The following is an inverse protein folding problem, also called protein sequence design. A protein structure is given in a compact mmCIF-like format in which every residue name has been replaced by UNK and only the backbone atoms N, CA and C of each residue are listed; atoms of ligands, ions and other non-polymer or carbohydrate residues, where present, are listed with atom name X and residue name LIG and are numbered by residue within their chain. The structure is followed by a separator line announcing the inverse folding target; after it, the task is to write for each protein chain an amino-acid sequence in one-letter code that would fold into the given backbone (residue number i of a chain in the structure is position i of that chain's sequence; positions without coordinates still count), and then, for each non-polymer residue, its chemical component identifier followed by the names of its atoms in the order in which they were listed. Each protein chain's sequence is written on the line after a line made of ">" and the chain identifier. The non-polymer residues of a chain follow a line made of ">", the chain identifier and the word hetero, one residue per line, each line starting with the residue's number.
data_IF_195081259022
#
_entry.id   IF_195081259022
#
_cell.length_a   1.000
_cell.length_b   1.000
_cell.length_c   1.000
_cell.angle_alpha   90.00
_cell.angle_beta   90.00
_cell.angle_gamma   90.00
#
_symmetry.space_group_name_H-M   'P 1'
#
loop_
_entity.id
_entity.type
_entity.pdbx_description
1 polymer ?
#
# COMPACT_ATOMS: atom_id res chain seq x y z
N UNK A 1 1.20 4.88 -13.00
CA UNK A 1 1.13 4.89 -11.76
C UNK A 1 0.20 6.17 -11.39
N UNK A 2 -0.75 5.93 -10.15
CA UNK A 2 -1.54 6.95 -10.26
C UNK A 2 -1.43 7.54 -8.61
N UNK A 3 -1.03 8.45 -8.03
CA UNK A 3 -1.13 9.17 -6.90
C UNK A 3 -2.10 10.31 -6.38
N UNK A 4 -2.29 10.99 -5.39
CA UNK A 4 -3.14 12.17 -4.92
C UNK A 4 -1.75 12.56 -3.98
N UNK A 5 -1.85 13.98 -4.18
CA UNK A 5 -1.35 15.22 -3.21
C UNK A 5 -2.36 16.02 -2.46
N UNK A 6 -2.80 15.95 -1.41
CA UNK A 6 -3.13 17.27 -1.21
C UNK A 6 -2.67 18.53 -1.36
N UNK A 7 -3.56 19.53 -1.61
CA UNK A 7 -3.18 21.21 -1.94
C UNK A 7 -3.78 21.98 -0.81
N UNK A 8 -3.33 22.73 -0.28
CA UNK A 8 -4.22 24.30 0.39
C UNK A 8 -4.81 24.50 -0.88
N UNK A 9 -6.27 24.80 -1.20
CA UNK A 9 -6.88 25.59 -2.04
C UNK A 9 -6.45 26.87 -1.91
N UNK A 10 -6.15 27.63 -3.13
CA UNK A 10 -6.16 28.64 -3.64
C UNK A 10 -6.13 29.59 -5.00
N UNK A 11 -6.40 30.32 -5.07
CA UNK A 11 -6.41 30.85 -6.57
C UNK A 11 -4.92 32.10 -6.34
N UNK A 12 -4.47 32.44 -7.63
CA UNK A 12 -3.55 33.13 -8.19
C UNK A 12 -3.77 33.90 -9.39
N UNK A 13 -3.54 35.07 -9.78
CA UNK A 13 -3.11 35.54 -10.86
C UNK A 13 -1.91 35.49 -11.40
N UNK A 14 -1.22 35.19 -12.79
CA UNK A 14 -0.10 34.27 -13.09
C UNK A 14 0.09 34.87 -14.72
N UNK A 15 0.47 36.34 -15.02
CA UNK A 15 0.11 36.41 -16.38
C UNK A 15 -0.87 36.96 -17.44
N UNK A 16 -2.26 37.11 -16.18
CA UNK A 16 -3.15 37.52 -17.15
C UNK A 16 -4.33 36.10 -17.01
N UNK A 17 -3.68 35.20 -16.65
CA UNK A 17 -4.70 34.01 -15.93
C UNK A 17 -5.04 33.51 -14.43
N UNK A 18 -6.04 33.33 -14.26
CA UNK A 18 -6.53 32.58 -12.73
C UNK A 18 -5.64 31.22 -12.70
N UNK A 19 -4.99 31.15 -12.36
CA UNK A 19 -4.54 29.81 -11.81
C UNK A 19 -4.76 28.99 -10.10
N UNK A 20 -5.04 27.37 -9.88
CA UNK A 20 -5.40 26.78 -8.88
C UNK A 20 -6.61 26.68 -8.67
N UNK A 21 -7.54 26.61 -10.00
CA UNK A 21 -8.81 26.48 -10.46
C UNK A 21 -8.72 24.87 -10.40
N UNK A 22 -9.62 24.09 -10.13
CA UNK A 22 -9.88 22.68 -10.61
C UNK A 22 -10.70 22.30 -11.92
N UNK A 23 -9.69 21.09 -12.77
CA UNK A 23 -10.47 20.79 -13.61
C UNK A 23 -11.99 20.37 -13.43
N UNK A 24 -12.36 19.63 -12.69
CA UNK A 24 -13.67 19.06 -12.19
C UNK A 24 -14.89 19.67 -11.94
N UNK A 25 -14.60 21.39 -11.55
CA UNK A 25 -15.56 22.19 -11.04
C UNK A 25 -14.78 23.42 -11.15
N UNK A 26 -15.55 24.71 -10.94
CA UNK A 26 -15.61 25.81 -10.81
C UNK A 26 -14.58 26.33 -9.42
N UNK A 27 -14.45 25.35 -8.48
CA UNK A 27 -13.36 25.38 -6.94
C UNK A 27 -12.16 25.76 -7.38
N UNK A 28 -11.37 26.29 -5.94
CA UNK A 28 -9.99 25.77 -6.47
C UNK A 28 -9.35 24.21 -5.97
N UNK A 29 -8.99 23.63 -6.82
CA UNK A 29 -8.22 22.78 -6.59
C UNK A 29 -7.90 22.42 -4.79
N UNK A 30 -8.26 21.36 -4.51
CA UNK A 30 -7.69 20.73 -3.06
C UNK A 30 -6.46 19.49 -2.85
N UNK A 31 -6.83 19.03 -4.77
CA UNK A 31 -5.63 17.80 -4.89
C UNK A 31 -5.06 18.03 -6.21
N UNK A 32 -3.84 17.41 -6.31
CA UNK A 32 -3.59 16.78 -7.67
C UNK A 32 -3.44 15.74 -7.76
N UNK A 33 -4.19 14.74 -8.66
CA UNK A 33 -3.67 13.47 -9.39
C UNK A 33 -2.48 13.85 -10.01
N UNK A 34 -1.63 12.94 -9.71
CA UNK A 34 -0.29 12.61 -10.68
C UNK A 34 -0.85 11.15 -11.00
N UNK A 35 0.08 11.55 -12.79
CA UNK A 35 -0.19 9.81 -13.45
C UNK A 35 1.49 10.60 -13.83
N UNK A 36 1.87 8.84 -13.71
CA UNK A 36 3.16 8.25 -13.40
C UNK A 36 3.75 7.31 -14.73
N UNK A 37 3.98 7.44 -15.80
CA UNK A 37 4.25 6.02 -16.98
C UNK A 37 5.58 5.41 -15.83
N UNK A 38 5.88 4.39 -16.06
CA UNK A 38 6.96 3.92 -15.31
C UNK A 38 7.26 2.02 -16.14
N UNK A 39 8.16 2.50 -16.97
CA UNK A 39 8.92 1.08 -17.97
C UNK A 39 8.94 0.15 -16.67
N UNK A 40 8.69 -0.98 -17.14
CA UNK A 40 9.10 -2.65 -16.98
C UNK A 40 10.25 -3.25 -17.23
N UNK A 41 11.08 -2.44 -18.70
CA UNK A 41 12.09 -3.33 -19.26
C UNK A 41 12.98 -2.23 -19.09
N UNK A 42 13.00 -0.65 -18.65
CA UNK A 42 14.11 0.14 -18.16
C UNK A 42 13.67 0.96 -17.13
N UNK A 43 15.01 1.82 -17.03
CA UNK A 43 14.72 3.04 -15.74
C UNK A 43 13.77 4.03 -16.04
N UNK A 44 13.12 4.02 -17.11
CA UNK A 44 12.16 5.17 -17.39
C UNK A 44 11.19 5.16 -16.48
N UNK A 45 10.84 6.51 -15.24
CA UNK A 45 10.17 6.65 -14.95
C UNK A 45 9.98 8.60 -14.92
N UNK A 46 8.64 8.82 -15.33
CA UNK A 46 8.25 10.33 -16.19
C UNK A 46 6.87 10.71 -15.60
N UNK A 47 6.89 11.79 -15.17
CA UNK A 47 5.48 12.27 -14.98
C UNK A 47 5.12 12.87 -16.76
N UNK A 48 3.06 12.29 -16.80
CA UNK A 48 2.77 12.02 -18.04
C UNK A 48 1.52 13.26 -17.83
N UNK A 49 0.92 13.13 -17.05
CA UNK A 49 0.21 13.75 -16.43
C UNK A 49 -0.21 14.39 -15.35
N UNK A 50 -0.67 15.98 -14.70
CA UNK A 50 -1.03 16.43 -13.34
C UNK A 50 -2.05 17.31 -13.57
N UNK A 51 -3.19 16.57 -13.13
CA UNK A 51 -4.78 16.87 -13.05
C UNK A 51 -4.73 17.57 -11.85
N UNK A 52 -5.42 18.60 -11.56
CA UNK A 52 -5.39 19.63 -10.66
C UNK A 52 -7.00 19.25 -10.34
N UNK A 53 -7.73 19.21 -9.11
CA UNK A 53 -8.87 18.60 -9.01
C UNK A 53 -9.66 19.17 -7.31
N UNK A 54 -10.66 19.25 -7.44
CA UNK A 54 -11.56 19.35 -6.09
C UNK A 54 -12.38 18.09 -6.03
N UNK A 55 -12.45 17.48 -5.16
CA UNK A 55 -13.38 16.07 -4.77
C UNK A 55 -13.65 15.17 -5.70
N UNK A 56 -12.68 14.29 -6.13
CA UNK A 56 -12.73 13.85 -7.32
C UNK A 56 -13.82 12.72 -7.63
N UNK A 57 -14.31 12.26 -8.09
CA UNK A 57 -15.66 11.09 -8.62
C UNK A 57 -14.94 9.58 -9.43
N UNK A 58 -14.96 9.00 -9.10
CA UNK A 58 -14.78 7.62 -9.69
C UNK A 58 -14.99 7.72 -11.30
N UNK A 59 -16.06 8.22 -11.62
CA UNK A 59 -16.36 7.81 -12.96
C UNK A 59 -15.55 8.87 -13.72
N UNK A 60 -15.42 10.41 -13.28
CA UNK A 60 -14.30 11.50 -14.17
C UNK A 60 -12.86 10.91 -13.80
N UNK A 61 -12.52 10.06 -12.45
CA UNK A 61 -11.16 9.22 -12.44
C UNK A 61 -11.07 7.84 -13.45
N UNK A 62 -12.32 7.80 -14.25
CA UNK A 62 -12.36 6.56 -15.05
C UNK A 62 -12.05 7.26 -16.45
N UNK A 63 -12.56 8.13 -16.51
CA UNK A 63 -12.02 8.95 -18.47
C UNK A 63 -10.94 9.26 -17.98
N UNK A 64 -10.21 9.98 -17.12
CA UNK A 64 -9.21 10.44 -17.43
C UNK A 64 -7.97 9.46 -17.35
N UNK A 65 -8.05 7.88 -16.51
CA UNK A 65 -7.46 6.67 -16.73
C UNK A 65 -7.23 5.99 -18.17
N UNK A 66 -8.56 6.47 -18.50
CA UNK A 66 -8.72 5.89 -19.83
C UNK A 66 -8.06 7.04 -21.00
N UNK A 67 -8.37 8.16 -20.78
CA UNK A 67 -7.38 9.44 -22.26
C UNK A 67 -5.80 9.11 -22.00
N UNK A 68 -5.44 8.90 -20.45
CA UNK A 68 -4.45 9.10 -20.86
C UNK A 68 -3.69 7.42 -20.82
N UNK A 69 -4.44 5.95 -20.66
CA UNK A 69 -3.52 5.36 -21.40
C UNK A 69 -3.80 5.26 -23.07
N UNK A 70 -4.74 6.10 -23.38
CA UNK A 70 -4.89 5.76 -25.11
C UNK A 70 -3.74 7.03 -25.77
N UNK A 71 -3.84 8.23 -25.12
CA UNK A 71 -2.67 9.03 -25.14
C UNK A 71 -1.59 8.31 -25.35
N UNK A 72 -1.05 7.90 -24.28
CA UNK A 72 0.00 6.58 -23.94
C UNK A 72 0.26 5.59 -25.59
N UNK A 73 -0.72 5.11 -25.47
CA UNK A 73 -0.34 3.90 -26.87
C UNK A 73 -0.45 4.73 -28.18
N UNK A 74 -0.75 5.94 -28.29
CA UNK A 74 -0.85 6.65 -29.47
C UNK A 74 0.63 7.16 -29.67
N UNK A 75 1.50 7.58 -28.78
CA UNK A 75 2.76 7.47 -28.93
C UNK A 75 3.58 6.41 -28.60
N UNK A 76 3.47 5.49 -28.95
CA UNK A 76 3.67 4.21 -28.94
C UNK A 76 3.82 3.26 -27.32
N UNK A 77 3.56 3.74 -26.61
CA UNK A 77 3.64 2.65 -25.23
C UNK A 77 2.71 1.97 -25.29
N UNK A 78 3.44 0.47 -24.95
CA UNK A 78 2.45 -0.25 -24.41
C UNK A 78 1.79 -0.44 -22.94
N UNK A 79 1.17 0.07 -22.55
CA UNK A 79 0.26 -0.14 -21.37
C UNK A 79 0.01 -1.48 -20.78
N UNK A 80 0.45 -1.90 -19.90
CA UNK A 80 -0.38 -3.32 -19.08
C UNK A 80 -0.63 -2.90 -17.98
N UNK A 81 -0.08 -2.20 -17.14
CA UNK A 81 -0.68 -2.21 -15.83
C UNK A 81 -0.75 -0.73 -15.64
N UNK A 82 -2.03 -0.63 -14.27
CA UNK A 82 -1.81 0.68 -14.06
C UNK A 82 -2.06 0.43 -12.53
N UNK A 83 -1.38 1.31 -11.38
CA UNK A 83 -0.94 0.94 -10.02
C UNK A 83 -1.47 2.06 -9.45
N UNK A 84 -2.03 2.37 -8.17
CA UNK A 84 -2.36 3.21 -7.59
C UNK A 84 -2.30 2.84 -6.20
N UNK A 85 -2.71 3.73 -4.95
CA UNK A 85 -2.65 3.62 -3.82
C UNK A 85 -4.23 2.87 -3.33
N UNK A 86 -4.51 2.19 -1.89
CA UNK A 86 -5.40 1.10 -1.75
C UNK A 86 -6.28 2.11 -1.28
N UNK A 87 -6.96 3.20 -1.96
CA UNK A 87 -8.11 4.61 -1.89
C UNK A 87 -9.01 3.33 -1.99
N UNK A 88 -10.44 3.39 -1.77
CA UNK A 88 -11.54 3.16 -2.55
C UNK A 88 -12.06 3.62 -3.28
N UNK A 89 -11.94 4.87 -4.17
CA UNK A 89 -12.36 6.05 -4.67
C UNK A 89 -11.23 5.28 -6.18
N UNK A 90 -10.21 4.64 -5.95
CA UNK A 90 -9.08 4.21 -7.21
C UNK A 90 -9.84 2.57 -7.25
N UNK A 91 -10.22 2.33 -6.59
CA UNK A 91 -10.57 0.96 -6.66
C UNK A 91 -12.10 0.66 -7.55
N UNK A 92 -12.94 1.72 -7.23
CA UNK A 92 -14.10 1.96 -7.73
C UNK A 92 -14.30 2.80 -9.02
N UNK A 93 -12.86 3.80 -9.71
CA UNK A 93 -12.76 4.17 -10.61
C UNK A 93 -12.45 2.49 -11.87
N UNK A 94 -11.11 1.84 -11.06
CA UNK A 94 -10.59 0.92 -12.07
C UNK A 94 -12.25 -0.11 -12.30
N UNK A 95 -13.29 -0.50 -10.76
CA UNK A 95 -14.42 -1.48 -11.21
C UNK A 95 -15.29 -1.02 -12.60
N UNK A 96 -15.15 0.45 -13.01
CA UNK A 96 -15.96 1.05 -14.19
C UNK A 96 -15.63 0.36 -15.49
N UNK A 97 -14.64 0.15 -15.68
CA UNK A 97 -13.61 -0.55 -16.77
C UNK A 97 -14.32 -2.05 -17.07
N UNK A 98 -15.15 -2.66 -16.21
CA UNK A 98 -15.78 -3.77 -16.48
C UNK A 98 -17.38 -3.76 -16.26
N UNK A 99 -17.83 -4.53 -16.74
CA UNK A 99 -19.67 -5.34 -16.80
C UNK A 99 -19.73 -6.19 -16.41
N UNK A 100 -20.32 -6.55 -14.95
CA UNK A 100 -20.56 -5.80 -14.49
C UNK A 100 -19.54 -4.83 -13.37
N UNK A 101 -20.13 -3.47 -12.82
CA UNK A 101 -18.99 -2.95 -12.12
C UNK A 101 -18.62 -3.57 -10.71
N UNK A 102 -17.09 -4.20 -11.18
CA UNK A 102 -16.32 -4.89 -9.73
C UNK A 102 -15.51 -4.47 -10.26
N UNK A 103 -14.65 -4.84 -8.62
CA UNK A 103 -13.25 -4.50 -8.70
C UNK A 103 -12.74 -6.29 -9.15
N UNK A 104 -11.57 -5.91 -10.04
CA UNK A 104 -11.22 -6.72 -10.37
C UNK A 104 -9.47 -6.63 -10.67
N UNK A 105 -8.66 -7.94 -10.35
CA UNK A 105 -7.08 -7.67 -10.83
C UNK A 105 -7.02 -7.03 -12.48
N UNK A 106 -8.07 -8.21 -13.37
CA UNK A 106 -7.89 -7.89 -14.87
C UNK A 106 -9.15 -7.42 -15.67
N UNK A 107 -8.80 -6.06 -16.53
CA UNK A 107 -9.76 -5.44 -17.32
C UNK A 107 -9.54 -5.52 -18.88
N UNK A 108 -10.49 -5.50 -19.71
CA UNK A 108 -10.44 -5.53 -20.95
C UNK A 108 -9.12 -4.05 -21.22
N UNK A 109 -8.55 -3.92 -22.03
CA UNK A 109 -7.64 -3.35 -22.81
C UNK A 109 -8.55 -1.63 -23.07
N UNK A 110 -8.39 -0.66 -22.74
CA UNK A 110 -9.16 0.32 -23.65
C UNK A 110 -8.86 0.78 -25.33
N UNK A 111 -7.60 0.41 -25.31
CA UNK A 111 -6.88 0.72 -26.76
C UNK A 111 -7.63 -0.49 -27.80
N UNK A 112 -7.67 -1.92 -26.86
CA UNK A 112 -7.17 -3.18 -27.27
C UNK A 112 -7.78 -4.25 -26.89
N UNK A 113 -9.30 -4.03 -26.85
CA UNK A 113 -9.58 -5.47 -25.49
C UNK A 113 -9.88 -6.87 -25.99
N UNK A 114 -8.52 -7.20 -26.74
CA UNK A 114 -7.79 -8.49 -26.97
C UNK A 114 -6.94 -8.73 -25.76
N UNK A 115 -6.41 -7.36 -25.22
CA UNK A 115 -5.01 -7.37 -24.51
C UNK A 115 -5.43 -7.09 -22.92
N UNK A 116 -4.55 -7.59 -21.97
CA UNK A 116 -4.85 -7.18 -20.86
C UNK A 116 -4.78 -6.53 -20.12
N UNK A 117 -5.38 -5.66 -19.59
CA UNK A 117 -4.71 -4.17 -18.69
C UNK A 117 -5.27 -4.65 -17.08
N UNK A 118 -4.04 -4.71 -15.99
CA UNK A 118 -3.78 -5.26 -14.76
C UNK A 118 -3.39 -3.99 -14.10
N UNK A 119 -4.59 -4.38 -13.03
CA UNK A 119 -4.50 -3.66 -11.89
C UNK A 119 -3.97 -3.72 -10.92
N UNK A 120 -3.62 -3.13 -10.21
CA UNK A 120 -2.12 -3.78 -9.10
C UNK A 120 -2.27 -2.49 -7.86
N UNK A 121 -2.78 -2.69 -6.54
CA UNK A 121 -2.52 -1.90 -5.88
C UNK A 121 -1.13 -1.58 -4.61
N UNK A 122 -0.36 -1.08 -4.59
CA UNK A 122 0.98 -0.30 -4.70
C UNK A 122 1.03 -1.17 -3.36
N UNK A 123 2.19 -1.98 -3.33
CA UNK A 123 2.32 -3.28 -2.48
C UNK A 123 2.51 -2.26 -0.94
N UNK A 124 3.52 -1.23 -1.37
CA UNK A 124 3.75 -0.69 -0.07
C UNK A 124 2.39 -0.21 1.22
N UNK A 125 2.08 0.40 0.16
CA UNK A 125 0.11 1.02 0.56
C UNK A 125 -0.45 -0.65 1.53
N UNK A 126 -0.26 -1.31 0.93
CA UNK A 126 -0.80 -2.96 1.65
C UNK A 126 -0.16 -2.84 2.72
N UNK A 127 1.33 -3.06 2.57
CA UNK A 127 2.37 -3.43 3.74
C UNK A 127 1.71 -2.47 5.07
N UNK A 128 1.75 -1.18 4.78
CA UNK A 128 1.19 -0.08 5.77
C UNK A 128 0.01 -0.19 6.06
N UNK A 129 -1.26 -1.23 5.42
CA UNK A 129 -2.41 -1.40 5.95
C UNK A 129 -2.23 -2.27 6.81
N UNK A 130 -1.65 -3.54 6.55
CA UNK A 130 -1.45 -4.57 7.25
C UNK A 130 -1.27 -4.38 8.24
N UNK A 131 0.10 -3.70 8.83
CA UNK A 131 0.50 -3.21 9.86
C UNK A 131 -0.46 -2.14 10.98
N UNK A 132 -0.96 -1.47 10.13
CA UNK A 132 -2.14 -0.33 10.82
C UNK A 132 -3.30 -0.80 11.17
N UNK A 133 -3.88 -1.89 10.68
CA UNK A 133 -5.24 -2.66 11.09
C UNK A 133 -4.74 -3.20 11.83
N UNK A 134 -3.45 -4.12 12.33
CA UNK A 134 -3.11 -5.09 13.63
C UNK A 134 -2.83 -3.54 14.45
N UNK A 135 -2.23 -3.12 14.46
CA UNK A 135 -2.34 -1.56 15.33
C UNK A 135 -3.64 -1.33 16.06
N UNK A 136 -4.37 -1.05 14.99
CA UNK A 136 -5.82 -0.67 15.75
C UNK A 136 -7.05 -1.54 16.02
N UNK A 137 -6.57 -2.97 16.47
CA UNK A 137 -7.21 -4.18 16.56
C UNK A 137 -7.53 -3.66 17.75
N UNK A 138 -8.86 -3.25 18.40
CA UNK A 138 -9.72 -3.01 19.71
C UNK A 138 -9.94 -4.11 20.82
N UNK A 139 -9.76 -6.18 20.10
CA UNK A 139 -9.67 -6.53 20.79
C UNK A 139 -8.46 -6.93 22.11
N UNK A 140 -8.73 -8.02 23.13
CA UNK A 140 -7.83 -7.90 23.66
C UNK A 140 -6.62 -8.60 23.57
N UNK A 141 -5.77 -8.24 23.36
CA UNK A 141 -4.28 -8.65 22.51
C UNK A 141 -3.77 -7.87 21.28
N UNK A 142 -4.67 -7.29 20.95
CA UNK A 142 -4.75 -6.63 19.77
C UNK A 142 -4.74 -7.75 18.27
N UNK A 143 -5.56 -8.39 18.50
CA UNK A 143 -5.54 -10.04 17.80
C UNK A 143 -5.39 -10.20 16.21
N UNK A 144 -5.16 -10.49 15.28
CA UNK A 144 -5.69 -11.00 13.82
C UNK A 144 -5.73 -12.63 13.65
N UNK A 145 -6.60 -12.97 13.26
CA UNK A 145 -7.12 -14.60 13.34
C UNK A 145 -6.86 -14.86 11.77
N UNK A 146 -5.79 -16.22 11.19
CA UNK A 146 -5.67 -16.32 9.87
C UNK A 146 -5.65 -17.74 10.02
N UNK A 147 -6.10 -18.59 8.83
CA UNK A 147 -6.35 -19.67 8.49
C UNK A 147 -4.49 -20.58 8.43
N UNK A 148 -4.33 -22.26 8.92
CA UNK A 148 -3.30 -22.50 8.68
C UNK A 148 -3.36 -23.05 7.07
N UNK A 149 -2.09 -22.98 6.40
CA UNK A 149 -1.93 -23.28 5.23
C UNK A 149 -2.20 -24.64 4.40
N UNK A 150 -1.72 -25.87 5.56
CA UNK A 150 -2.05 -26.47 5.22
C UNK A 150 -3.22 -27.47 5.72
N UNK A 151 -3.87 -26.53 6.62
CA UNK A 151 -4.99 -27.03 7.44
C UNK A 151 -6.16 -25.56 7.06
N UNK A 152 -6.65 -25.80 6.58
CA UNK A 152 -7.80 -24.35 6.46
C UNK A 152 -8.84 -24.42 7.65
N UNK A 153 -9.04 -25.64 8.09
CA UNK A 153 -9.96 -25.17 9.74
C UNK A 153 -9.59 -25.66 10.85
N UNK A 154 -8.09 -25.17 11.06
CA UNK A 154 -7.09 -24.45 11.58
C UNK A 154 -7.08 -23.13 12.24
N UNK A 155 -7.99 -22.42 12.89
CA UNK A 155 -7.79 -20.55 12.82
C UNK A 155 -6.23 -20.96 14.25
N UNK A 156 -5.22 -19.76 13.51
CA UNK A 156 -4.04 -19.14 14.64
C UNK A 156 -4.20 -18.31 14.63
N UNK A 157 -3.56 -17.48 16.01
CA UNK A 157 -3.88 -15.86 16.07
C UNK A 157 -2.40 -15.34 16.32
N UNK A 158 -2.71 -14.19 15.62
CA UNK A 158 -1.47 -13.57 15.40
C UNK A 158 -1.54 -12.04 16.55
N UNK A 159 -0.84 -12.30 17.88
CA UNK A 159 -1.17 -11.23 18.97
C UNK A 159 -0.01 -9.70 18.83
N UNK A 160 -0.59 -8.51 18.50
CA UNK A 160 0.25 -7.73 18.37
C UNK A 160 1.32 -7.11 19.79
N UNK A 161 0.03 -7.51 20.98
CA UNK A 161 0.65 -7.26 22.25
C UNK A 161 1.91 -8.05 22.60
N UNK A 162 1.64 -9.26 21.92
CA UNK A 162 3.11 -10.38 22.12
C UNK A 162 4.30 -9.33 22.00
N UNK A 163 4.11 -8.75 20.53
CA UNK A 163 5.29 -7.91 20.39
C UNK A 163 5.81 -6.91 20.85
N UNK A 164 4.62 -5.95 21.60
CA UNK A 164 5.09 -5.18 22.45
C UNK A 164 5.64 -5.79 23.85
N UNK A 165 5.01 -7.00 24.20
CA UNK A 165 6.15 -7.45 25.81
C UNK A 165 6.97 -7.86 25.27
N UNK A 166 7.63 -8.58 24.70
CA UNK A 166 9.12 -8.90 24.23
C UNK A 166 9.57 -7.51 23.83
N UNK A 167 9.72 -6.54 23.47
CA UNK A 167 10.22 -5.85 23.69
C UNK A 167 10.39 -4.60 24.94
N UNK A 168 9.49 -5.16 25.84
CA UNK A 168 9.82 -4.26 26.84
C UNK A 168 9.87 -5.22 27.71
N UNK A 169 9.93 -6.95 27.60
CA UNK A 169 10.93 -7.40 28.22
C UNK A 169 12.61 -7.47 28.30
N UNK A 170 12.87 -7.26 26.87
CA UNK A 170 14.34 -6.92 26.42
C UNK A 170 14.44 -5.31 26.83
N UNK A 171 14.02 -4.40 27.10
CA UNK A 171 14.38 -3.38 27.46
C UNK A 171 15.22 -3.44 29.22
N UNK A 172 16.99 -3.03 28.89
CA UNK A 172 17.71 -2.68 29.49
C UNK A 172 18.38 -4.05 29.18
N UNK A 173 18.11 -5.07 28.43
CA UNK A 173 18.94 -6.58 28.34
C UNK A 173 19.89 -6.35 27.24
N UNK A 174 21.08 -7.08 27.72
CA UNK A 174 21.56 -6.97 26.62
C UNK A 174 21.60 -7.67 25.31
N UNK A 175 21.36 -8.61 25.62
CA UNK A 175 20.52 -10.03 24.62
C UNK A 175 19.11 -9.24 24.19
N UNK A 176 18.79 -9.21 22.58
CA UNK A 176 17.67 -8.92 22.22
C UNK A 176 17.02 -9.86 21.14
N UNK A 177 16.27 -10.24 20.96
CA UNK A 177 15.29 -11.30 20.52
C UNK A 177 14.83 -10.22 19.20
N UNK A 178 13.82 -9.02 19.63
CA UNK A 178 13.41 -7.97 18.75
C UNK A 178 14.50 -6.96 18.36
N UNK A 179 15.59 -7.88 17.97
CA UNK A 179 16.37 -6.47 17.73
C UNK A 179 16.30 -5.24 16.55
N UNK A 180 15.92 -4.27 16.51
CA UNK A 180 15.33 -2.67 16.06
C UNK A 180 14.49 -2.32 15.78
N UNK A 181 13.21 -2.99 16.26
CA UNK A 181 11.84 -2.61 16.51
C UNK A 181 12.38 -1.52 17.75
N UNK A 182 11.53 -0.33 17.24
CA UNK A 182 11.39 0.93 18.15
C UNK A 182 10.26 1.39 18.25
N UNK A 183 9.85 2.21 19.92
CA UNK A 183 8.88 2.39 20.11
C UNK A 183 8.01 3.29 19.47
N UNK A 184 8.59 3.77 18.24
CA UNK A 184 7.61 4.54 17.45
C UNK A 184 6.88 3.28 16.47
N UNK A 185 7.52 1.83 16.02
CA UNK A 185 7.00 0.36 15.20
C UNK A 185 6.09 0.31 15.77
N UNK A 186 6.10 -0.19 17.59
CA UNK A 186 4.91 -0.53 18.09
C UNK A 186 3.86 0.50 18.32
N UNK A 187 4.11 1.61 18.75
CA UNK A 187 3.19 2.85 19.25
C UNK A 187 2.93 4.13 17.92
N UNK A 188 3.03 3.83 17.23
CA UNK A 188 3.04 4.88 15.74
C UNK A 188 1.90 6.01 16.00
N UNK A 189 2.13 7.06 16.14
CA UNK A 189 1.58 8.20 15.66
C UNK A 189 0.54 7.81 14.41
N UNK A 190 0.23 8.75 14.02
CA UNK A 190 -0.57 9.06 12.92
C UNK A 190 0.33 9.38 11.31
N UNK A 191 1.20 10.61 11.88
CA UNK A 191 2.07 10.44 10.81
C UNK A 191 3.26 9.39 10.56
N UNK A 192 3.34 9.18 11.41
CA UNK A 192 4.09 7.83 12.02
C UNK A 192 3.71 6.59 10.92
N UNK A 193 2.62 6.29 10.90
CA UNK A 193 2.22 5.29 10.33
C UNK A 193 2.50 5.56 8.76
N UNK A 194 2.50 6.47 8.14
CA UNK A 194 2.45 6.44 6.82
C UNK A 194 4.30 6.29 6.37
N UNK A 195 5.33 6.30 7.90
CA UNK A 195 6.80 5.40 7.35
C UNK A 195 6.56 3.77 6.72
N UNK A 196 7.21 3.49 5.84
CA UNK A 196 7.37 2.09 5.67
C UNK A 196 8.45 1.78 6.09
N UNK A 197 9.38 2.13 6.82
CA UNK A 197 10.66 1.51 7.72
C UNK A 197 10.03 1.07 8.82
N UNK A 198 9.21 1.69 9.76
CA UNK A 198 8.50 0.90 10.85
C UNK A 198 7.31 0.01 10.59
N UNK A 199 7.10 -0.19 9.76
CA UNK A 199 6.56 -1.78 9.01
C UNK A 199 7.88 -2.17 8.35
N UNK A 200 8.55 -2.66 8.21
CA UNK A 200 9.63 -3.28 7.82
C UNK A 200 10.43 -3.57 9.15
N UNK A 201 10.29 -2.98 10.44
CA UNK A 201 10.85 -3.04 11.67
C UNK A 201 9.81 -4.29 12.46
N UNK A 202 8.54 -4.12 12.05
CA UNK A 202 8.05 -5.08 12.83
C UNK A 202 8.18 -6.57 11.64
N UNK A 203 7.86 -6.38 10.33
CA UNK A 203 7.48 -7.30 9.64
C UNK A 203 9.19 -7.61 9.16
N UNK A 204 9.83 -8.46 10.06
CA UNK A 204 11.45 -8.89 9.91
C UNK A 204 11.96 -10.25 9.77
N UNK A 205 13.05 -10.74 9.65
CA UNK A 205 12.98 -12.27 9.02
C UNK A 205 13.47 -12.38 11.20
N UNK A 206 14.35 -11.52 11.65
CA UNK A 206 15.02 -11.06 12.49
C UNK A 206 14.10 -11.32 13.64
N UNK A 207 13.07 -10.80 13.31
CA UNK A 207 11.37 -10.26 14.46
C UNK A 207 10.87 -12.02 14.84
N UNK A 208 10.41 -12.25 13.36
CA UNK A 208 9.88 -13.97 13.71
C UNK A 208 10.88 -14.94 14.67
N UNK A 209 12.03 -15.04 14.52
CA UNK A 209 12.85 -15.67 14.40
C UNK A 209 13.30 -15.80 16.23
N UNK A 210 13.04 -14.43 16.24
CA UNK A 210 13.10 -13.91 17.96
C UNK A 210 11.77 -13.98 18.36
N UNK A 211 10.68 -13.87 18.07
CA UNK A 211 9.55 -14.32 18.87
C UNK A 211 9.26 -16.23 19.17
N UNK A 212 9.76 -16.79 18.41
CA UNK A 212 10.14 -18.06 18.42
C UNK A 212 10.69 -18.79 19.32
N UNK A 213 12.22 -18.10 19.58
CA UNK A 213 13.14 -18.07 21.09
C UNK A 213 12.49 -17.94 22.02
N UNK A 214 12.02 -16.35 22.09
CA UNK A 214 10.92 -15.44 23.26
C UNK A 214 10.35 -16.77 23.78
N UNK A 215 9.52 -17.57 23.17
CA UNK A 215 8.01 -18.21 23.24
C UNK A 215 8.64 -19.40 24.33
N UNK A 216 9.99 -19.82 23.46
CA UNK A 216 10.44 -21.31 24.10
C UNK A 216 10.89 -20.85 25.41
N UNK A 217 12.12 -19.51 25.83
CA UNK A 217 12.29 -19.01 26.94
C UNK A 217 11.35 -18.06 27.88
N UNK A 218 10.11 -17.66 27.58
CA UNK A 218 9.41 -16.84 28.52
C UNK A 218 8.12 -17.75 28.12
N UNK A 219 7.01 -17.64 29.42
CA UNK A 219 5.28 -17.50 29.09
C UNK A 219 4.51 -16.64 28.35
N UNK A 220 5.20 -16.30 27.44
CA UNK A 220 4.33 -15.21 26.80
C UNK A 220 3.57 -16.15 25.78
N UNK A 221 2.27 -15.79 25.48
CA UNK A 221 1.30 -16.29 25.03
C UNK A 221 1.17 -15.88 23.25
N UNK A 222 0.74 -16.54 22.55
CA UNK A 222 0.95 -16.55 21.09
C UNK A 222 2.46 -15.94 19.64
N UNK A 223 3.55 -16.62 20.84
CA UNK A 223 4.71 -16.20 20.25
C UNK A 223 4.88 -16.83 19.02
N UNK A 224 4.70 -17.56 18.96
CA UNK A 224 4.47 -18.99 17.76
C UNK A 224 3.79 -18.56 16.62
N UNK A 225 2.62 -18.84 16.93
CA UNK A 225 1.61 -18.11 15.46
C UNK A 225 1.72 -16.57 15.13
N UNK A 226 2.21 -15.77 16.54
CA UNK A 226 2.67 -14.56 15.83
C UNK A 226 3.93 -14.49 14.96
N UNK A 227 4.91 -15.28 15.21
CA UNK A 227 6.01 -15.57 14.37
C UNK A 227 5.40 -15.62 12.97
N UNK A 228 4.55 -17.24 12.88
CA UNK A 228 3.80 -17.89 11.76
C UNK A 228 3.32 -16.45 10.99
N UNK A 229 2.56 -15.52 11.30
CA UNK A 229 2.08 -14.57 10.67
C UNK A 229 2.90 -13.28 10.17
N UNK A 230 3.92 -13.08 11.02
CA UNK A 230 4.94 -12.45 10.42
C UNK A 230 5.71 -12.69 9.11
N UNK A 231 6.38 -14.09 9.24
CA UNK A 231 7.17 -14.69 8.13
C UNK A 231 6.11 -14.89 7.04
N UNK A 232 4.74 -14.90 7.39
CA UNK A 232 3.79 -15.00 5.77
C UNK A 232 3.38 -13.43 5.59
N UNK A 233 3.51 -13.06 5.92
CA UNK A 233 3.32 -11.36 5.12
C UNK A 233 4.99 -10.98 4.74
N UNK A 234 5.75 -11.82 5.51
CA UNK A 234 7.19 -11.38 4.64
C UNK A 234 7.43 -12.07 3.39
N UNK A 235 6.94 -13.39 3.84
CA UNK A 235 6.87 -14.14 2.32
C UNK A 235 6.79 -13.43 1.37
N UNK A 236 5.51 -12.88 1.62
CA UNK A 236 4.26 -11.72 0.58
C UNK A 236 5.48 -10.77 0.25
N UNK A 237 6.15 -9.82 1.33
CA UNK A 237 6.75 -8.72 0.97
C UNK A 237 7.98 -8.88 0.23
N UNK A 238 8.64 -10.17 0.06
CA UNK A 238 9.64 -10.53 -0.64
C UNK A 238 9.29 -10.57 -1.75
N UNK A 239 8.15 -11.25 -2.16
CA UNK A 239 7.77 -11.81 -3.43
C UNK A 239 7.08 -10.47 -4.63
N UNK A 240 6.62 -9.83 -3.66
CA UNK A 240 6.14 -8.16 -4.06
C UNK A 240 7.00 -7.22 -4.07
N UNK A 241 8.23 -7.28 -3.91
CA UNK A 241 9.74 -5.94 -4.08
C UNK A 241 10.88 -6.87 -3.97
N UNK A 242 10.60 -7.66 -5.28
CA UNK A 242 11.83 -7.95 -5.89
C UNK A 242 12.81 -7.11 -6.75
N UNK A 243 13.86 -6.54 -6.06
CA UNK A 243 14.91 -6.00 -7.05
C UNK A 243 15.95 -6.88 -7.96
N UNK A 244 15.63 -6.36 -9.54
CA UNK A 244 16.63 -7.20 -9.96
C UNK A 244 17.67 -5.97 -10.08
N UNK A 245 19.02 -6.57 -9.66
CA UNK A 245 20.40 -5.36 -9.94
C UNK A 245 20.92 -5.80 -11.47
N UNK A 246 20.21 -4.81 -12.03
CA UNK A 246 21.06 -4.56 -13.24
C UNK A 246 22.47 -4.29 -12.86
N UNK A 247 22.98 -5.01 -13.69
CA UNK A 247 24.80 -4.52 -14.16
C UNK A 247 24.84 -3.65 -14.71
#
# INVERSE_FOLDING_TARGET
>A
MIDEINLKPYYDLTGGNIVGKSANNEKAANAACGFMLNSFLSNICDVVHILLVNNISADFLREIIKEVILALQEIGYQVICVTSDNNSLNGKAMSLFSSPNKLRILYPHPAHPKRPLFFIFDPVHIFKCIRNNWINKKNVGQNMYFHDFDDHSVTRTACFKTIKSIRSLEEGQLLKYAYGISVKAVCSISIERQNVMFVIQIFNDHVFEGLRKAGEQTNEMHCSETADFIEIVMKWWKAMNVKIYSK
#
